data_IF_726716571771
#
_entry.id   IF_726716571771
#
_cell.length_a   1.000
_cell.length_b   1.000
_cell.length_c   1.000
_cell.angle_alpha   90.00
_cell.angle_beta   90.00
_cell.angle_gamma   90.00
#
_symmetry.space_group_name_H-M   'P 1'
#
loop_
_entity.id
_entity.type
_entity.pdbx_description
1 polymer ?
#
# COMPACT_ATOMS: atom_id res chain seq x y z
N UNK A 1 -23.03 -0.76 -17.79
CA UNK A 1 -23.77 -2.53 -18.51
C UNK A 1 -22.44 -3.04 -18.84
N UNK A 2 -22.35 -2.74 -20.07
CA UNK A 2 -20.83 -2.94 -20.55
C UNK A 2 -19.45 -2.92 -20.27
N UNK A 3 -19.51 -1.89 -18.84
CA UNK A 3 -17.91 -1.80 -18.27
C UNK A 3 -17.69 -3.49 -17.33
N UNK A 4 -18.86 -4.27 -16.54
CA UNK A 4 -18.78 -5.33 -16.13
C UNK A 4 -18.16 -6.41 -16.92
N UNK A 5 -18.38 -6.57 -18.54
CA UNK A 5 -18.05 -7.02 -19.17
C UNK A 5 -16.52 -7.39 -19.65
N UNK A 6 -15.97 -6.26 -19.45
CA UNK A 6 -14.74 -5.99 -19.29
C UNK A 6 -13.91 -6.42 -17.87
N UNK A 7 -14.12 -6.03 -16.95
CA UNK A 7 -13.74 -6.17 -15.56
C UNK A 7 -13.06 -7.74 -15.37
N UNK A 8 -14.48 -8.03 -15.21
CA UNK A 8 -14.07 -10.14 -14.76
C UNK A 8 -13.17 -10.47 -15.19
N UNK A 9 -12.63 -10.51 -16.82
CA UNK A 9 -11.78 -10.67 -17.53
C UNK A 9 -9.86 -9.94 -17.15
N UNK A 10 -10.46 -8.76 -16.95
CA UNK A 10 -8.84 -8.06 -16.45
C UNK A 10 -8.10 -8.31 -14.83
N UNK A 11 -9.23 -8.67 -14.31
CA UNK A 11 -9.40 -9.46 -12.78
C UNK A 11 -8.78 -10.68 -12.88
N UNK A 12 -9.48 -11.42 -13.71
CA UNK A 12 -8.66 -12.60 -14.17
C UNK A 12 -7.83 -13.12 -14.04
N UNK A 13 -7.04 -11.73 -15.41
CA UNK A 13 -5.67 -11.74 -15.91
C UNK A 13 -4.83 -11.20 -14.65
N UNK A 14 -5.32 -10.52 -14.45
CA UNK A 14 -4.56 -10.10 -12.63
C UNK A 14 -4.21 -11.16 -11.84
N UNK A 15 -5.24 -11.67 -11.35
CA UNK A 15 -5.45 -12.78 -10.51
C UNK A 15 -4.22 -14.03 -11.30
N UNK A 16 -4.37 -14.35 -12.52
CA UNK A 16 -3.40 -15.23 -12.80
C UNK A 16 -1.70 -15.07 -13.00
N UNK A 17 -2.01 -13.17 -13.06
CA UNK A 17 -0.45 -12.77 -13.38
C UNK A 17 0.17 -13.04 -12.68
N UNK A 18 -0.39 -13.09 -10.93
CA UNK A 18 -0.20 -12.73 -9.30
C UNK A 18 0.52 -14.47 -9.19
N UNK A 19 -0.48 -15.21 -9.53
CA UNK A 19 -0.19 -16.58 -9.36
C UNK A 19 1.19 -17.21 -10.09
N UNK A 20 1.70 -16.75 -11.52
CA UNK A 20 2.08 -17.17 -12.28
C UNK A 20 3.93 -15.95 -11.52
N UNK A 21 3.72 -14.76 -11.13
CA UNK A 21 5.04 -14.33 -10.49
C UNK A 21 5.27 -14.61 -8.98
N UNK A 22 4.01 -15.45 -8.01
CA UNK A 22 4.49 -16.01 -6.84
C UNK A 22 5.16 -17.27 -7.17
N UNK A 23 5.20 -17.85 -8.24
CA UNK A 23 5.24 -19.34 -9.02
C UNK A 23 6.71 -19.25 -9.18
N UNK A 24 7.21 -18.26 -9.98
CA UNK A 24 8.48 -17.91 -10.44
C UNK A 24 9.17 -16.84 -9.52
N UNK A 25 8.33 -16.44 -8.22
CA UNK A 25 9.86 -15.97 -6.79
C UNK A 25 9.90 -17.44 -6.00
N UNK A 26 8.96 -18.89 -6.04
CA UNK A 26 9.66 -19.70 -5.85
C UNK A 26 10.60 -20.57 -6.40
N UNK A 27 10.29 -20.97 -7.62
CA UNK A 27 11.45 -21.18 -8.48
C UNK A 27 12.30 -21.07 -9.01
N UNK A 28 12.43 -19.28 -8.84
CA UNK A 28 13.65 -18.65 -8.81
C UNK A 28 13.75 -18.43 -10.53
N UNK A 29 12.45 -18.36 -11.34
CA UNK A 29 12.78 -18.01 -12.77
C UNK A 29 12.73 -16.79 -13.28
N UNK A 30 13.97 -15.97 -12.90
CA UNK A 30 14.31 -14.13 -12.79
C UNK A 30 13.91 -13.74 -13.80
N UNK A 31 14.06 -14.07 -15.30
CA UNK A 31 13.50 -13.48 -16.59
C UNK A 31 11.55 -13.56 -16.12
N UNK A 32 11.25 -14.39 -16.19
CA UNK A 32 9.50 -14.34 -16.49
C UNK A 32 9.32 -13.42 -14.74
N UNK A 33 9.72 -14.07 -14.18
CA UNK A 33 9.52 -12.29 -12.65
C UNK A 33 9.91 -11.24 -12.46
N UNK A 34 11.29 -10.53 -13.09
CA UNK A 34 11.46 -9.61 -13.40
C UNK A 34 9.85 -8.82 -14.49
N UNK A 35 9.57 -9.72 -15.95
CA UNK A 35 8.33 -9.34 -16.53
C UNK A 35 7.55 -9.55 -16.02
N UNK A 36 6.59 -10.25 -15.10
CA UNK A 36 5.32 -10.21 -14.46
C UNK A 36 5.54 -9.18 -13.41
N UNK A 37 6.76 -9.18 -12.78
CA UNK A 37 6.95 -7.89 -11.54
C UNK A 37 6.62 -6.22 -12.88
N UNK A 38 6.91 -6.03 -13.51
CA UNK A 38 6.37 -4.95 -14.37
C UNK A 38 5.00 -4.57 -14.87
N UNK A 39 4.18 -5.76 -14.95
CA UNK A 39 2.76 -5.98 -15.24
C UNK A 39 1.93 -5.74 -14.09
N UNK A 40 2.24 -6.57 -12.56
CA UNK A 40 1.54 -6.84 -11.70
C UNK A 40 0.37 -5.19 -11.36
N UNK A 41 1.29 -4.28 -10.74
CA UNK A 41 0.94 -3.05 -10.89
C UNK A 41 -0.01 -2.28 -12.03
N UNK A 42 0.61 -2.13 -13.25
CA UNK A 42 -0.60 -1.81 -14.32
C UNK A 42 -1.90 -2.73 -14.44
N UNK A 43 -1.85 -3.69 -13.94
CA UNK A 43 -3.20 -4.88 -13.75
C UNK A 43 -4.00 -4.48 -12.86
N UNK A 44 -3.18 -3.96 -11.79
CA UNK A 44 -4.18 -3.68 -10.39
C UNK A 44 -4.51 -2.34 -10.71
N UNK A 45 -3.87 -1.20 -11.39
CA UNK A 45 -4.29 -0.13 -11.67
C UNK A 45 -5.35 -0.35 -12.46
N UNK A 46 -5.48 -1.27 -13.30
CA UNK A 46 -6.55 -1.52 -14.43
C UNK A 46 -7.85 -1.85 -14.10
N UNK A 47 -7.80 -3.25 -13.16
CA UNK A 47 -8.64 -3.57 -12.24
C UNK A 47 -9.57 -2.58 -11.36
N UNK A 48 -8.45 -1.65 -10.51
CA UNK A 48 -9.43 -0.43 -10.13
C UNK A 48 -10.28 0.41 -10.70
N UNK A 49 -9.65 0.79 -11.52
CA UNK A 49 -10.08 1.86 -12.59
C UNK A 49 -11.64 1.14 -13.25
N UNK A 50 -12.03 -0.57 -13.87
CA UNK A 50 -12.70 -0.69 -14.17
C UNK A 50 -14.04 -1.23 -13.31
N UNK A 51 -13.60 -1.81 -12.32
CA UNK A 51 -14.25 -2.39 -10.91
C UNK A 51 -14.96 -1.28 -10.00
N UNK A 52 -14.10 0.46 -9.70
CA UNK A 52 -14.50 0.93 -9.20
C UNK A 52 -15.34 2.15 -9.72
N UNK A 53 -16.59 2.30 -8.77
CA UNK A 53 -17.86 2.98 -9.20
C UNK A 53 -17.36 4.92 -9.56
N UNK A 54 -17.37 5.17 -10.92
CA UNK A 54 -17.26 6.93 -11.29
C UNK A 54 -16.76 7.40 -9.99
N UNK A 55 -18.27 7.74 -9.25
CA UNK A 55 -18.80 8.59 -8.39
C UNK A 55 -17.54 8.60 -6.80
N UNK A 56 -16.96 7.01 -6.61
CA UNK A 56 -15.59 6.56 -6.23
C UNK A 56 -14.61 6.71 -6.71
N UNK A 57 -14.33 6.69 -7.81
CA UNK A 57 -12.73 6.73 -8.17
C UNK A 57 -11.93 7.77 -8.01
N UNK A 58 -11.13 7.77 -7.20
CA UNK A 58 -10.06 8.26 -6.86
C UNK A 58 -8.55 8.17 -7.99
N UNK A 59 -8.84 9.34 -8.64
CA UNK A 59 -7.54 9.31 -9.75
C UNK A 59 -5.83 9.31 -8.73
N UNK A 60 -5.89 9.93 -7.29
CA UNK A 60 -4.99 10.00 -6.51
C UNK A 60 -4.63 8.46 -6.26
N UNK A 61 -5.34 7.62 -5.95
CA UNK A 61 -5.03 6.22 -5.81
C UNK A 61 -4.65 5.57 -7.23
N UNK A 62 -5.17 5.98 -8.31
CA UNK A 62 -4.47 5.73 -10.06
C UNK A 62 -2.56 6.14 -9.60
N UNK A 63 -2.36 7.44 -9.59
CA UNK A 63 -1.41 7.81 -8.97
C UNK A 63 -0.70 7.17 -8.56
N UNK A 64 -0.84 6.69 -6.93
CA UNK A 64 -0.25 5.99 -6.29
C UNK A 64 0.53 4.48 -6.78
N UNK A 65 -0.82 3.98 -7.63
CA UNK A 65 -0.52 2.51 -8.26
C UNK A 65 0.77 2.80 -9.37
N UNK A 66 0.62 3.92 -9.97
CA UNK A 66 1.46 4.36 -11.02
C UNK A 66 2.61 4.26 -10.45
N UNK A 67 3.08 5.02 -9.49
CA UNK A 67 4.24 5.33 -8.85
C UNK A 67 4.95 4.54 -8.27
N UNK A 68 4.02 3.35 -7.72
CA UNK A 68 4.65 2.02 -7.34
C UNK A 68 5.05 0.94 -8.49
N UNK A 69 4.34 0.95 -9.67
CA UNK A 69 5.04 0.55 -10.59
C UNK A 69 6.17 1.14 -11.47
N UNK A 70 6.80 2.67 -11.46
CA UNK A 70 7.54 2.93 -11.97
C UNK A 70 8.53 2.58 -10.53
N UNK A 71 8.26 2.66 -9.52
CA UNK A 71 9.61 1.92 -8.31
C UNK A 71 9.69 0.23 -8.40
N UNK A 72 8.83 -0.07 -8.98
CA UNK A 72 9.24 -1.81 -9.37
C UNK A 72 10.28 -2.09 -10.01
N UNK A 73 9.39 -1.19 -11.66
CA UNK A 73 10.48 -0.96 -12.87
C UNK A 73 12.41 -0.74 -12.31
N UNK A 74 12.11 0.55 -11.62
CA UNK A 74 13.38 1.07 -11.75
C UNK A 74 14.24 0.13 -10.53
N UNK A 75 13.97 -0.77 -9.62
CA UNK A 75 14.47 -1.18 -9.12
C UNK A 75 15.16 -2.51 -8.99
N UNK A 76 14.67 -2.66 -10.86
CA UNK A 76 14.72 -4.13 -11.75
C UNK A 76 16.22 -3.89 -12.51
N UNK A 77 16.21 -1.91 -12.75
CA UNK A 77 17.69 -1.82 -13.40
C UNK A 77 18.76 -1.28 -12.38
N UNK A 78 19.55 -1.93 -12.40
CA UNK A 78 21.51 -1.93 -11.96
C UNK A 78 21.62 0.19 -11.95
N UNK A 79 21.42 0.52 -10.39
CA UNK A 79 22.20 1.49 -10.54
C UNK A 79 20.97 2.92 -9.95
N UNK A 80 19.48 2.40 -10.57
CA UNK A 80 18.68 3.49 -10.62
C UNK A 80 17.81 2.77 -9.16
N UNK A 81 18.09 2.20 -7.93
CA UNK A 81 17.74 2.00 -6.72
C UNK A 81 17.03 3.15 -5.76
N UNK A 82 18.37 4.55 -5.49
CA UNK A 82 17.32 5.50 -5.11
C UNK A 82 16.24 6.21 -6.39
N UNK A 83 16.24 5.72 -7.73
CA UNK A 83 14.72 6.17 -8.43
C UNK A 83 13.62 5.93 -7.92
N UNK A 84 14.24 4.33 -8.14
CA UNK A 84 12.99 3.23 -7.53
C UNK A 84 12.51 3.63 -6.23
N UNK A 85 13.10 3.82 -4.89
CA UNK A 85 12.67 3.93 -3.74
C UNK A 85 12.16 5.38 -3.84
N UNK A 86 12.56 6.65 -4.47
CA UNK A 86 11.94 7.67 -4.57
C UNK A 86 10.88 7.73 -5.27
N UNK A 87 10.55 6.65 -6.49
CA UNK A 87 9.00 7.00 -6.94
C UNK A 87 8.24 6.34 -5.84
N UNK A 88 8.41 5.01 -4.91
CA UNK A 88 7.42 4.52 -3.98
C UNK A 88 7.45 5.74 -3.17
N UNK A 89 8.31 6.47 -2.67
CA UNK A 89 7.89 7.97 -1.93
C UNK A 89 6.84 8.56 -2.26
N UNK A 90 6.70 8.64 -3.69
CA UNK A 90 5.77 9.94 -4.26
C UNK A 90 4.44 8.57 -4.04
N UNK A 91 4.44 7.47 -4.49
CA UNK A 91 3.59 6.54 -4.37
C UNK A 91 2.78 6.74 -3.18
N UNK A 92 3.31 6.44 -2.03
CA UNK A 92 3.24 6.80 -0.82
C UNK A 92 2.76 8.27 -0.41
N UNK A 93 2.83 9.15 -0.92
CA UNK A 93 2.23 10.42 -0.75
C UNK A 93 1.20 10.76 -1.48
N UNK A 94 0.87 10.17 -2.22
CA UNK A 94 -0.36 10.14 -3.14
C UNK A 94 -1.20 9.37 -2.01
N UNK A 95 -0.86 8.07 -1.42
CA UNK A 95 -2.00 7.50 -1.06
C UNK A 95 -2.18 8.42 0.44
N UNK A 96 -1.16 9.09 0.89
CA UNK A 96 -1.26 9.83 2.58
C UNK A 96 -2.44 10.88 2.08
N UNK A 97 -2.20 11.85 0.89
CA UNK A 97 -2.96 12.74 0.37
C UNK A 97 -4.46 12.07 0.06
N UNK A 98 -4.88 11.30 -0.56
CA UNK A 98 -6.21 10.53 -0.95
C UNK A 98 -6.58 10.12 0.97
N UNK A 99 -5.84 9.62 1.98
CA UNK A 99 -6.24 9.54 3.33
C UNK A 99 -6.88 10.67 3.70
N UNK A 100 -5.81 11.71 3.61
CA UNK A 100 -6.41 13.07 4.50
C UNK A 100 -7.45 13.47 3.35
N UNK A 101 -7.77 13.57 2.26
CA UNK A 101 -8.68 13.91 1.87
C UNK A 101 -10.20 13.81 1.73
N UNK A 102 -10.18 12.19 1.82
CA UNK A 102 -10.72 11.08 2.54
C UNK A 102 -11.82 11.51 3.48
N UNK A 103 -11.13 11.28 5.02
CA UNK A 103 -10.66 11.42 6.15
C UNK A 103 -11.50 12.92 7.16
N UNK A 104 -10.74 14.21 6.02
CA UNK A 104 -10.71 15.43 5.96
C UNK A 104 -10.62 16.40 7.19
N UNK A 105 -10.26 17.19 7.69
CA UNK A 105 -9.70 17.71 8.93
C UNK A 105 -10.25 17.96 10.01
N UNK A 106 -11.33 17.83 9.74
CA UNK A 106 -12.54 18.23 11.10
C UNK A 106 -12.65 16.89 12.03
N UNK A 107 -12.55 15.64 11.32
CA UNK A 107 -12.20 14.41 12.07
C UNK A 107 -11.07 14.50 12.40
N UNK A 108 -9.80 14.60 11.70
CA UNK A 108 -8.53 14.86 12.75
C UNK A 108 -8.30 15.50 13.86
N UNK A 109 -9.09 16.53 14.21
CA UNK A 109 -9.51 17.59 15.13
C UNK A 109 -9.65 17.07 16.13
N UNK A 110 -11.57 16.43 15.88
CA UNK A 110 -12.39 15.60 16.38
C UNK A 110 -11.55 14.28 17.11
N UNK A 111 -10.80 13.90 16.43
CA UNK A 111 -10.24 12.47 17.27
C UNK A 111 -8.86 12.96 17.43
N UNK A 112 -8.53 13.66 18.06
CA UNK A 112 -6.87 14.64 18.26
C UNK A 112 -6.39 13.69 19.32
N UNK A 113 -7.12 13.00 20.48
CA UNK A 113 -6.29 12.23 21.06
C UNK A 113 -6.05 10.72 20.60
N UNK A 114 -6.84 10.56 19.82
CA UNK A 114 -6.67 8.77 19.09
C UNK A 114 -5.53 9.25 18.17
N UNK A 115 -5.69 10.60 17.67
CA UNK A 115 -4.49 10.40 16.65
C UNK A 115 -2.79 10.82 16.86
N UNK A 116 -3.32 11.55 18.25
CA UNK A 116 -1.44 11.62 19.33
C UNK A 116 -1.20 9.85 19.50
N UNK A 117 -2.24 9.31 19.94
CA UNK A 117 -1.98 8.01 20.58
C UNK A 117 -1.25 7.09 19.29
N UNK A 118 -2.37 7.43 18.07
CA UNK A 118 -1.53 6.35 16.92
C UNK A 118 0.13 7.24 16.38
N UNK A 119 0.26 8.31 16.47
CA UNK A 119 1.82 8.98 16.38
C UNK A 119 2.57 8.12 17.01
N UNK A 120 2.45 8.24 18.61
CA UNK A 120 2.81 7.69 19.69
C UNK A 120 3.43 6.70 18.98
N UNK A 121 2.45 5.39 18.75
CA UNK A 121 2.55 3.90 18.64
C UNK A 121 3.87 3.92 17.46
N UNK A 122 3.47 4.58 16.12
CA UNK A 122 4.24 4.25 15.38
C UNK A 122 5.53 4.83 15.05
N UNK A 123 5.74 6.20 15.90
CA UNK A 123 6.70 6.98 16.35
C UNK A 123 7.77 5.94 16.96
N UNK A 124 7.29 5.05 17.64
CA UNK A 124 8.03 4.03 18.89
C UNK A 124 8.50 3.50 17.74
N UNK A 125 7.67 2.35 16.96
CA UNK A 125 7.57 1.56 15.87
C UNK A 125 8.80 1.93 15.02
N UNK A 126 8.63 2.92 14.78
CA UNK A 126 9.94 3.77 13.55
C UNK A 126 10.77 3.96 14.43
N UNK A 127 11.43 4.46 15.32
CA UNK A 127 12.60 4.36 16.47
C UNK A 127 13.44 2.96 16.16
N UNK A 128 12.30 2.00 16.07
CA UNK A 128 12.95 0.38 16.59
C UNK A 128 13.41 0.21 15.33
N UNK A 129 12.74 0.44 14.21
CA UNK A 129 12.89 -0.03 12.63
C UNK A 129 14.43 0.75 12.31
N UNK A 130 14.54 1.80 12.76
CA UNK A 130 15.76 2.90 12.24
C UNK A 130 16.95 2.42 12.80
N UNK A 131 16.89 2.48 14.65
CA UNK A 131 17.80 1.38 15.26
C UNK A 131 18.91 0.50 14.69
N UNK A 132 17.77 -0.54 14.09
CA UNK A 132 18.17 -2.11 13.51
C UNK A 132 19.16 -1.71 12.11
N UNK A 133 18.53 -0.44 11.64
CA UNK A 133 19.42 -0.87 10.37
C UNK A 133 19.91 -0.03 10.05
N UNK A 134 19.97 1.08 10.84
CA UNK A 134 21.12 2.35 11.07
C UNK A 134 22.53 2.20 10.93
N UNK A 135 23.03 1.07 11.37
CA UNK A 135 24.60 0.62 11.12
C UNK A 135 24.86 0.50 9.63
N UNK A 136 24.49 -0.26 9.26
CA UNK A 136 24.20 -1.14 7.68
C UNK A 136 23.63 0.18 6.75
N UNK A 137 23.00 0.91 6.98
CA UNK A 137 22.39 2.30 6.06
C UNK A 137 23.47 3.16 5.95
N UNK A 138 24.28 3.58 7.31
CA UNK A 138 25.40 4.49 7.01
C UNK A 138 25.91 3.99 6.20
N UNK A 139 27.04 2.52 6.45
CA UNK A 139 28.13 1.78 6.18
C UNK A 139 27.37 1.68 4.31
N UNK A 140 26.66 1.80 3.71
CA UNK A 140 25.68 1.89 2.25
C UNK A 140 25.87 3.47 1.67
N UNK A 141 25.71 5.07 2.88
CA UNK A 141 25.81 5.61 2.26
C UNK A 141 24.19 5.94 2.05
N UNK A 142 22.99 5.72 2.65
CA UNK A 142 22.18 5.71 2.41
C UNK A 142 21.00 6.09 3.74
N UNK A 143 21.61 6.24 4.41
CA UNK A 143 21.04 6.60 5.80
C UNK A 143 19.51 7.54 5.78
N UNK A 144 20.01 8.99 4.97
CA UNK A 144 19.72 9.73 4.35
C UNK A 144 17.91 9.40 4.21
N UNK A 145 18.10 8.73 2.56
CA UNK A 145 17.28 8.52 1.71
C UNK A 145 16.18 7.65 2.40
N UNK A 146 17.18 7.01 3.33
CA UNK A 146 16.35 6.02 3.80
C UNK A 146 15.53 6.34 4.70
N UNK A 147 15.79 7.09 5.94
CA UNK A 147 15.30 7.44 6.97
C UNK A 147 13.86 8.57 6.35
N UNK A 148 13.93 9.00 5.17
CA UNK A 148 12.99 10.02 4.90
C UNK A 148 11.64 8.85 4.04
N UNK A 149 12.35 7.89 3.57
CA UNK A 149 11.22 6.91 3.28
C UNK A 149 10.37 6.61 4.19
N UNK A 150 11.45 5.76 5.09
CA UNK A 150 10.74 5.36 6.53
C UNK A 150 9.75 6.26 7.49
N UNK A 151 10.02 7.45 7.15
CA UNK A 151 9.22 8.44 7.94
C UNK A 151 7.80 8.83 6.87
N UNK A 152 7.91 8.53 5.60
CA UNK A 152 6.77 8.60 5.10
C UNK A 152 5.84 7.38 4.73
N UNK A 153 6.57 6.02 4.95
CA UNK A 153 5.53 5.28 5.17
C UNK A 153 4.99 5.08 6.26
N UNK A 154 5.68 5.50 7.65
CA UNK A 154 4.96 5.52 8.79
C UNK A 154 3.46 6.47 8.59
N UNK A 155 4.16 7.79 7.89
CA UNK A 155 2.79 8.51 7.86
C UNK A 155 1.85 7.98 6.90
N UNK A 156 2.25 7.23 5.94
CA UNK A 156 0.62 6.78 5.50
C UNK A 156 0.32 6.14 6.13
N UNK A 157 1.17 4.81 6.76
CA UNK A 157 -0.10 4.06 8.51
C UNK A 157 -0.68 4.80 9.34
N UNK A 158 0.26 5.79 9.70
CA UNK A 158 -0.52 6.63 11.14
C UNK A 158 -2.59 6.92 10.08
N UNK A 159 -2.02 7.64 9.03
CA UNK A 159 -3.05 8.20 7.56
C UNK A 159 -4.02 7.47 7.45
N UNK A 160 -3.91 5.90 7.02
CA UNK A 160 -4.77 4.94 6.91
C UNK A 160 -5.10 4.48 8.31
N UNK A 161 -4.90 4.31 9.70
CA UNK A 161 -4.98 4.59 10.79
C UNK A 161 -6.50 5.01 11.11
N UNK A 162 -6.26 6.47 11.02
CA UNK A 162 -7.23 6.74 11.01
C UNK A 162 -8.31 7.34 10.41
N UNK A 163 -7.98 7.24 9.04
CA UNK A 163 -8.85 6.92 7.65
C UNK A 163 -10.23 5.64 8.61
N UNK A 164 -9.44 4.51 8.86
CA UNK A 164 -9.84 3.18 9.20
C UNK A 164 -10.99 3.91 10.79
N UNK A 165 -10.37 4.20 11.75
CA UNK A 165 -10.80 4.69 12.95
C UNK A 165 -11.78 5.80 12.78
N UNK A 166 -12.16 6.65 11.58
CA UNK A 166 -13.07 7.61 11.25
C UNK A 166 -14.19 6.45 11.02
N UNK A 167 -14.22 5.77 9.79
CA UNK A 167 -15.03 5.38 9.23
C UNK A 167 -15.58 3.63 9.46
N UNK A 168 -15.04 3.13 10.44
CA UNK A 168 -15.33 1.87 11.41
C UNK A 168 -16.05 0.98 10.19
N UNK A 169 -15.73 1.06 9.28
CA UNK A 169 -16.13 -0.53 8.04
C UNK A 169 -14.77 -1.36 8.26
N UNK A 170 -15.79 -2.57 7.16
CA UNK A 170 -14.81 -3.62 6.60
C UNK A 170 -13.99 -2.96 5.64
N UNK A 171 -14.06 -2.47 4.79
CA UNK A 171 -13.42 -1.65 3.66
C UNK A 171 -12.23 -0.98 4.58
N UNK A 172 -12.70 0.12 5.36
CA UNK A 172 -11.50 1.00 5.73
C UNK A 172 -10.83 0.30 6.49
N UNK A 173 -10.95 -0.83 6.93
CA UNK A 173 -10.45 -1.49 8.40
C UNK A 173 -9.39 -2.65 7.14
N UNK A 174 -9.44 -3.29 6.14
CA UNK A 174 -9.10 -3.81 4.80
C UNK A 174 -7.93 -2.40 4.30
N UNK A 175 -7.57 -1.46 4.09
CA UNK A 175 -7.34 -0.57 3.57
C UNK A 175 -6.06 -0.15 4.56
N UNK A 176 -6.52 0.23 5.85
CA UNK A 176 -5.37 -0.42 6.76
C UNK A 176 -4.45 -1.44 7.04
N UNK A 177 -5.03 -2.81 6.99
CA UNK A 177 -4.46 -3.69 6.60
C UNK A 177 -3.82 -3.62 5.90
N UNK A 178 -3.80 -3.44 4.52
CA UNK A 178 -2.94 -3.53 3.71
C UNK A 178 -1.66 -2.51 3.58
N UNK A 179 -2.11 -1.22 4.31
CA UNK A 179 -0.92 -0.56 4.56
C UNK A 179 0.12 -1.14 5.34
N UNK A 180 -0.39 -1.69 6.24
CA UNK A 180 0.54 -2.67 7.35
C UNK A 180 1.02 -3.45 6.98
N UNK A 181 0.40 -4.55 6.28
CA UNK A 181 0.90 -5.53 5.21
C UNK A 181 1.84 -5.08 4.63
N UNK A 182 2.25 -4.02 3.71
CA UNK A 182 2.96 -2.74 3.26
C UNK A 182 4.02 -2.87 3.64
N UNK A 183 3.89 -1.94 5.02
CA UNK A 183 5.00 -2.05 6.07
C UNK A 183 5.57 -2.97 5.84
N UNK A 184 5.13 -4.08 6.60
CA UNK A 184 5.90 -5.27 6.86
C UNK A 184 6.87 -5.89 5.48
N UNK A 185 6.12 -6.32 4.23
CA UNK A 185 7.36 -5.97 3.38
C UNK A 185 8.01 -5.31 2.99
N UNK A 186 8.24 -4.05 3.08
CA UNK A 186 9.30 -3.30 2.91
C UNK A 186 10.82 -3.12 4.40
N UNK A 187 9.81 -3.54 5.35
CA UNK A 187 10.97 -3.97 6.65
C UNK A 187 11.61 -5.56 6.04
N UNK A 188 10.83 -6.49 4.94
CA UNK A 188 11.40 -7.40 4.87
C UNK A 188 12.66 -7.38 3.52
N UNK A 189 12.39 -6.37 2.85
CA UNK A 189 12.68 -5.83 1.60
C UNK A 189 14.14 -5.32 2.37
N UNK A 190 14.18 -4.47 3.14
CA UNK A 190 15.30 -3.57 4.10
C UNK A 190 16.43 -4.75 4.46
N UNK A 191 15.95 -5.72 5.42
CA UNK A 191 16.60 -7.03 5.47
C UNK A 191 17.41 -7.91 4.81
N UNK A 192 16.58 -7.85 3.73
CA UNK A 192 16.81 -8.70 2.70
C UNK A 192 18.36 -7.78 1.73
N UNK A 193 18.19 -6.42 1.74
CA UNK A 193 19.08 -5.68 1.20
C UNK A 193 20.67 -5.33 1.79
N UNK A 194 20.23 -5.42 3.18
CA UNK A 194 21.09 -4.50 4.18
C UNK A 194 21.24 -5.72 5.50
N UNK A 195 20.83 -6.49 5.39
CA UNK A 195 21.03 -7.83 7.04
C UNK A 195 21.29 -9.05 6.32
N UNK A 196 20.41 -9.86 6.24
CA UNK A 196 20.68 -11.17 5.95
C UNK A 196 19.88 -11.49 4.54
N UNK A 197 20.75 -12.05 3.83
CA UNK A 197 20.13 -12.61 2.69
C UNK A 197 19.41 -14.24 2.71
N UNK A 198 17.99 -14.30 2.39
CA UNK A 198 17.68 -15.59 2.57
C UNK A 198 16.69 -15.26 1.51
N UNK A 199 16.82 -16.95 1.05
CA UNK A 199 15.85 -17.31 -0.46
C UNK A 199 14.46 -17.07 -0.77
N UNK A 200 13.89 -17.43 0.40
CA UNK A 200 12.40 -17.36 0.94
C UNK A 200 12.18 -15.75 0.62
N UNK A 201 12.73 -14.73 1.48
CA UNK A 201 12.31 -13.18 1.49
C UNK A 201 11.62 -12.52 0.04
N UNK A 202 12.42 -13.22 -1.15
CA UNK A 202 11.78 -12.73 -2.35
C UNK A 202 10.21 -13.31 -2.63
N UNK A 203 9.92 -13.99 -2.60
CA UNK A 203 8.05 -15.00 -2.20
C UNK A 203 7.26 -14.47 -1.22
N UNK A 204 8.20 -14.08 0.23
CA UNK A 204 7.36 -13.14 1.62
C UNK A 204 7.59 -11.94 0.93
N UNK A 205 8.20 -11.04 0.23
CA UNK A 205 8.22 -9.02 0.02
C UNK A 205 6.85 -9.11 -1.01
N UNK A 206 6.80 -10.21 -2.35
CA UNK A 206 6.22 -9.82 -3.20
C UNK A 206 4.78 -10.52 -2.99
N UNK A 207 4.60 -11.21 -1.79
CA UNK A 207 3.08 -12.28 -1.68
C UNK A 207 2.42 -10.51 -0.79
N UNK A 208 3.76 -10.38 0.10
CA UNK A 208 2.91 -9.03 1.56
C UNK A 208 2.71 -8.02 0.46
N UNK A 209 3.77 -7.95 -0.50
CA UNK A 209 3.52 -6.42 -1.58
C UNK A 209 2.53 -6.76 -2.36
N UNK A 210 1.70 -7.94 -2.49
CA UNK A 210 0.77 -7.30 -4.21
C UNK A 210 -0.46 -7.45 -2.82
N UNK A 211 -0.43 -8.27 -1.59
CA UNK A 211 -1.71 -8.75 -0.98
C UNK A 211 -2.12 -6.83 -0.09
N UNK A 212 -0.50 -6.00 0.23
CA UNK A 212 -0.90 -5.04 0.39
C UNK A 212 -1.49 -4.17 -0.23
N UNK A 213 -0.77 -3.73 -1.31
CA UNK A 213 -1.42 -3.18 -2.52
C UNK A 213 -2.90 -3.57 -2.74
N UNK A 214 -3.24 -4.70 -3.09
CA UNK A 214 -4.45 -5.61 -3.38
C UNK A 214 -5.98 -4.72 -2.25
N UNK A 215 -5.18 -4.90 -1.27
CA UNK A 215 -5.87 -4.46 0.11
C UNK A 215 -6.20 -3.06 0.13
N UNK A 216 -5.53 -2.01 0.20
CA UNK A 216 -5.69 -0.79 0.44
C UNK A 216 -6.30 -0.26 -1.59
N UNK A 217 -6.35 -1.20 -2.63
CA UNK A 217 -7.00 -0.60 -3.63
C UNK A 217 -8.25 -1.22 -3.57
N UNK A 218 -8.55 -2.56 -2.90
CA UNK A 218 -10.05 -3.33 -2.61
C UNK A 218 -10.63 -2.33 -1.93
N UNK A 219 -10.15 -1.77 -0.88
CA UNK A 219 -11.17 -1.26 0.90
C UNK A 219 -11.21 0.58 0.05
N UNK A 220 -10.07 0.59 -1.06
CA UNK A 220 -10.91 2.13 -1.48
C UNK A 220 -12.02 2.15 -2.60
N UNK A 221 -11.69 0.96 -3.27
CA UNK A 221 -12.53 1.18 -4.61
C UNK A 221 -14.29 0.45 -3.66
N UNK A 222 -14.41 0.11 -2.78
CA UNK A 222 -15.58 -0.48 -1.76
C UNK A 222 -16.03 0.71 -0.80
N UNK A 223 -14.95 2.20 -0.24
CA UNK A 223 -15.52 2.97 0.47
C UNK A 223 -16.46 3.28 0.46
N UNK A 224 -17.16 3.43 2.14
CA UNK A 224 -18.69 3.57 1.83
C UNK A 224 -18.53 5.27 2.56
N UNK A 225 -19.59 5.88 1.89
CA UNK A 225 -19.51 7.60 2.24
C UNK A 225 -20.24 7.52 3.20
N UNK A 226 -19.75 9.23 4.31
CA UNK A 226 -20.19 9.06 5.57
C UNK A 226 -22.08 9.30 5.72
N UNK A 227 -22.36 9.32 4.54
CA UNK A 227 -24.08 9.53 4.25
C UNK A 227 -24.25 7.72 4.56
N UNK A 228 -23.95 6.34 3.67
CA UNK A 228 -24.21 5.59 3.64
C UNK A 228 -24.04 4.96 5.08
N UNK A 229 -23.23 5.05 6.06
CA UNK A 229 -22.87 4.59 7.10
C UNK A 229 -23.92 5.42 8.11
N UNK A 230 -24.46 6.49 8.27
CA UNK A 230 -25.38 6.94 8.84
C UNK A 230 -26.85 6.59 8.63
N UNK A 231 -27.21 6.27 6.95
CA UNK A 231 -28.55 5.43 6.77
C UNK A 231 -27.83 3.86 7.66
N UNK A 232 -26.94 3.26 7.41
CA UNK A 232 -27.12 1.87 8.07
C UNK A 232 -26.89 1.83 9.86
N UNK A 233 -26.13 2.68 10.28
CA UNK A 233 -26.42 2.95 11.81
C UNK A 233 -27.67 3.12 12.19
N UNK A 234 -28.27 4.21 11.49
CA UNK A 234 -29.96 4.55 11.91
C UNK A 234 -30.79 3.41 11.49
N UNK A 235 -30.70 3.12 10.63
CA UNK A 235 -31.07 1.45 10.46
C UNK A 235 -30.98 0.43 11.52
N UNK A 236 -29.50 0.06 11.81
CA UNK A 236 -29.48 -0.98 13.05
C UNK A 236 -30.26 -0.20 14.21
N UNK A 237 -30.39 0.63 15.01
CA UNK A 237 -30.72 1.11 15.84
C UNK A 237 -32.19 1.21 16.11
N UNK A 238 -32.84 1.21 14.89
CA UNK A 238 -34.40 0.98 14.60
C UNK A 238 -34.89 -0.50 14.88
N UNK A 239 -33.87 -1.35 14.66
CA UNK A 239 -34.36 -2.88 15.16
C UNK A 239 -33.65 -3.76 16.37
N UNK A 240 -32.72 -2.84 16.89
CA UNK A 240 -32.65 -3.04 18.31
C UNK A 240 -33.88 -2.09 19.65
#
# INVERSE_FOLDING_TARGET
MKMKYIFYPILFLYLTLVIIHLYCCFHHHEDIRKATKCLLMPFLALTYYLGCPKEKLSKIIIMAIIFGSLGDVFLLIKGLFLLGVGSFLVGHLFYIINFLVETGIKNYRKNLFVFLLVCLVYFYLESEVLKYFRPALIKAGLWGPLFIYTSIIIALNISSAIYAYCYANIYSILTYLGSLIFFISDCILAKQLFSEYNKYYQIIIMSTYILGQSLITFGMANKMDCFELKVIKDGIKKMI
#
